data_IF_974849284382
#
_entry.id   IF_974849284382
#
_cell.length_a   1.000
_cell.length_b   1.000
_cell.length_c   1.000
_cell.angle_alpha   90.00
_cell.angle_beta   90.00
_cell.angle_gamma   90.00
#
_symmetry.space_group_name_H-M   'P 1'
#
loop_
_entity.id
_entity.type
_entity.pdbx_description
1 polymer ?
#
# COMPACT_ATOMS: atom_id res chain seq x y z
N UNK A 1 -1.24 -4.54 -13.72
CA UNK A 1 -1.44 -5.23 -12.92
C UNK A 1 -2.50 -5.03 -11.67
N UNK A 2 -3.08 -5.86 -10.81
CA UNK A 2 -4.03 -5.68 -9.63
C UNK A 2 -2.98 -6.43 -8.39
N UNK A 3 -2.93 -5.45 -7.07
CA UNK A 3 -2.31 -6.32 -6.23
C UNK A 3 -3.11 -5.56 -4.63
N UNK A 4 -3.20 -6.93 -3.91
CA UNK A 4 -3.83 -5.91 -2.66
C UNK A 4 -3.12 -6.70 -1.42
N UNK A 5 -2.62 -5.87 -0.28
CA UNK A 5 -2.09 -6.08 0.36
C UNK A 5 -2.91 -6.08 1.65
N UNK A 6 -2.88 -6.69 3.30
CA UNK A 6 -2.89 -6.25 3.93
C UNK A 6 -1.78 -5.79 5.11
N UNK A 7 -2.50 -4.37 5.61
CA UNK A 7 -1.23 -3.83 6.28
C UNK A 7 -2.00 -3.65 7.84
N UNK A 8 -1.16 -4.39 8.95
CA UNK A 8 -2.50 -4.96 9.99
C UNK A 8 -2.11 -3.45 10.81
N UNK A 9 -0.90 -2.87 10.96
CA UNK A 9 -0.26 -2.08 11.78
C UNK A 9 -0.95 -0.24 11.40
N UNK A 10 -1.86 -0.50 10.49
CA UNK A 10 -2.84 0.38 9.63
C UNK A 10 -4.14 0.91 10.64
N UNK A 11 -3.41 1.96 11.17
CA UNK A 11 -5.04 2.06 13.07
C UNK A 11 -5.83 4.18 12.73
N UNK A 12 -5.01 4.12 11.62
CA UNK A 12 -6.16 5.41 11.28
C UNK A 12 -5.65 6.01 10.29
N UNK A 13 -6.73 7.45 9.69
CA UNK A 13 -6.70 7.57 8.26
C UNK A 13 -5.19 8.61 8.11
N UNK A 14 -4.43 8.53 9.02
CA UNK A 14 -2.79 9.26 8.92
C UNK A 14 -1.80 7.86 8.33
N UNK A 15 -2.18 7.05 8.72
CA UNK A 15 -1.67 5.89 8.35
C UNK A 15 -1.67 5.82 7.01
N UNK A 16 -3.41 6.01 6.04
CA UNK A 16 -3.59 5.69 5.00
C UNK A 16 -3.42 6.87 4.13
N UNK A 17 -3.00 7.97 4.36
CA UNK A 17 -2.28 8.78 3.65
C UNK A 17 -0.91 8.63 3.58
N UNK A 18 -0.30 7.98 4.49
CA UNK A 18 1.34 8.05 4.16
C UNK A 18 1.43 6.66 3.54
N UNK A 19 0.80 5.85 3.52
CA UNK A 19 1.14 4.59 2.55
C UNK A 19 0.79 5.03 1.35
N UNK A 20 -0.63 5.78 0.80
CA UNK A 20 -0.76 6.14 -0.60
C UNK A 20 0.11 7.02 -0.98
N UNK A 21 0.87 7.96 -0.04
CA UNK A 21 1.95 8.78 -0.52
C UNK A 21 2.90 8.10 -0.97
N UNK A 22 3.55 7.08 -0.36
CA UNK A 22 4.62 6.32 -0.55
C UNK A 22 4.73 5.50 -1.89
N UNK A 23 3.26 4.96 -2.14
CA UNK A 23 2.89 4.06 -3.38
C UNK A 23 3.14 5.17 -4.38
N UNK A 24 2.42 6.34 -4.32
CA UNK A 24 2.52 7.18 -5.38
C UNK A 24 3.75 7.79 -5.26
N UNK A 25 4.85 8.01 -4.57
CA UNK A 25 6.38 8.27 -4.56
C UNK A 25 7.39 7.40 -5.35
N UNK A 26 6.92 6.26 -5.29
CA UNK A 26 7.32 5.53 -6.52
C UNK A 26 6.52 5.07 -7.61
N UNK A 27 5.39 5.25 -7.72
CA UNK A 27 4.46 4.94 -9.29
C UNK A 27 3.82 5.95 -9.11
N UNK A 28 3.81 7.45 -9.51
CA UNK A 28 3.07 8.00 -9.66
C UNK A 28 1.74 8.10 -10.52
N UNK A 29 1.76 6.74 -11.35
CA UNK A 29 0.76 6.58 -12.00
C UNK A 29 -0.06 5.29 -11.40
N UNK A 30 0.35 4.60 -10.44
CA UNK A 30 -0.53 3.80 -9.35
C UNK A 30 -1.69 4.47 -8.84
N UNK A 31 -2.93 3.73 -9.18
CA UNK A 31 -4.36 3.42 -9.08
C UNK A 31 -4.13 2.90 -6.96
N UNK A 32 -4.59 3.51 -6.12
CA UNK A 32 -4.54 3.09 -4.94
C UNK A 32 -5.83 3.15 -3.92
N UNK A 33 -6.13 2.31 -3.75
CA UNK A 33 -7.57 2.24 -3.18
C UNK A 33 -7.25 1.59 -1.47
N UNK A 34 -7.39 2.20 -0.60
CA UNK A 34 -7.30 1.80 1.09
C UNK A 34 -8.49 1.67 2.08
N UNK A 35 -8.51 1.18 2.50
CA UNK A 35 -10.16 0.52 3.34
C UNK A 35 -9.22 0.40 4.12
N UNK A 36 -8.78 1.61 5.31
CA UNK A 36 -8.60 1.08 7.32
C UNK A 36 -9.80 0.81 7.87
N UNK A 37 -11.24 0.19 7.83
CA UNK A 37 -11.86 -0.80 8.90
C UNK A 37 -11.39 -2.04 8.20
N UNK A 38 -11.07 -2.33 7.50
CA UNK A 38 -10.55 -4.01 6.65
C UNK A 38 -9.17 -3.73 6.44
N UNK A 39 -7.93 -2.87 6.67
CA UNK A 39 -7.07 -2.72 6.76
C UNK A 39 -5.98 -3.30 5.13
N UNK A 40 -6.76 -3.39 4.11
CA UNK A 40 -6.49 -3.93 2.81
C UNK A 40 -6.25 -2.40 2.16
N UNK A 41 -5.09 -2.44 1.46
CA UNK A 41 -4.49 -1.92 0.34
C UNK A 41 -4.59 -2.74 -1.19
N UNK A 42 -5.51 -2.00 -1.84
CA UNK A 42 -5.67 -2.20 -3.05
C UNK A 42 -4.68 -1.47 -4.39
N UNK A 43 -4.24 -2.16 -5.02
CA UNK A 43 -2.72 -1.31 -6.21
C UNK A 43 -2.95 -2.10 -7.28
N UNK A 44 -3.33 -0.90 -8.54
CA UNK A 44 -3.20 -1.11 -9.40
C UNK A 44 -2.04 -0.21 -9.97
N UNK A 45 -1.36 -1.05 -10.42
CA UNK A 45 0.31 -0.67 -10.72
C UNK A 45 1.07 -1.64 -11.65
N UNK A 46 1.95 -0.91 -12.84
CA UNK A 46 2.89 -1.32 -13.66
C UNK A 46 3.93 -2.29 -12.39
N UNK A 47 4.21 -1.57 -11.81
CA UNK A 47 5.41 -1.83 -10.35
C UNK A 47 5.75 -3.55 -10.22
N UNK A 48 6.46 -4.45 -9.86
CA UNK A 48 6.43 -5.39 -9.21
C UNK A 48 6.09 -5.54 -7.96
N UNK A 49 4.94 -6.24 -7.20
CA UNK A 49 4.47 -6.31 -6.03
C UNK A 49 5.80 -6.01 -4.55
N UNK A 50 7.22 -6.29 -5.32
CA UNK A 50 8.37 -6.33 -4.14
C UNK A 50 8.46 -5.09 -3.84
N UNK A 51 8.50 -4.24 -5.08
CA UNK A 51 9.30 -2.86 -4.97
C UNK A 51 7.77 -1.68 -4.18
N UNK A 52 6.26 -2.52 -4.38
CA UNK A 52 5.54 -1.86 -3.89
C UNK A 52 5.58 -2.19 -2.39
N UNK A 53 5.80 -3.35 -2.04
CA UNK A 53 5.96 -3.59 -0.38
C UNK A 53 7.04 -2.96 0.06
N UNK A 54 8.44 -2.97 -0.21
CA UNK A 54 9.73 -2.37 0.05
C UNK A 54 9.06 -0.50 0.15
N UNK A 55 8.07 0.12 -0.23
CA UNK A 55 7.78 1.05 -0.60
C UNK A 55 7.23 1.38 0.49
N UNK A 56 5.87 0.52 1.37
CA UNK A 56 5.47 0.40 2.43
C UNK A 56 6.06 0.40 3.62
N UNK A 57 6.85 -0.44 3.61
CA UNK A 57 8.10 -0.78 4.60
C UNK A 57 8.89 0.49 4.89
N UNK A 58 9.22 0.71 3.90
CA UNK A 58 10.21 2.62 3.71
C UNK A 58 9.45 3.58 4.67
N UNK A 59 7.96 3.67 4.56
CA UNK A 59 7.05 4.34 5.36
C UNK A 59 6.86 3.74 6.86
N UNK A 60 7.16 3.04 7.44
CA UNK A 60 7.16 2.25 8.52
C UNK A 60 6.28 1.09 8.49
N UNK A 61 5.48 0.41 7.52
CA UNK A 61 4.30 -0.09 7.68
C UNK A 61 4.47 -1.57 7.16
N UNK A 62 4.36 -2.54 7.98
CA UNK A 62 4.34 -4.24 7.23
C UNK A 62 3.42 -4.59 6.49
N UNK A 63 3.45 -4.35 5.18
CA UNK A 63 2.44 -5.09 3.83
C UNK A 63 2.52 -7.08 3.70
N UNK A 64 1.67 -7.73 4.12
CA UNK A 64 1.55 -8.44 3.24
C UNK A 64 0.79 -8.84 2.60
N UNK A 65 0.93 -9.61 1.57
CA UNK A 65 0.30 -10.31 0.12
C UNK A 65 -0.70 -10.96 0.87
N UNK A 66 -2.21 -10.86 0.17
CA UNK A 66 -3.52 -11.63 0.34
C UNK A 66 -3.49 -11.87 -1.40
N UNK A 67 -3.96 -13.25 -0.83
CA UNK A 67 -3.70 -13.96 -1.67
C UNK A 67 -5.50 -15.12 -1.84
#
# INVERSE_FOLDING_TARGET
MELELAVKDMSCGGCANSIARALTGVDPAAAVDIDVSTKIVKIASTLPAAQLIEAIEAAGFHPSIKN
#
